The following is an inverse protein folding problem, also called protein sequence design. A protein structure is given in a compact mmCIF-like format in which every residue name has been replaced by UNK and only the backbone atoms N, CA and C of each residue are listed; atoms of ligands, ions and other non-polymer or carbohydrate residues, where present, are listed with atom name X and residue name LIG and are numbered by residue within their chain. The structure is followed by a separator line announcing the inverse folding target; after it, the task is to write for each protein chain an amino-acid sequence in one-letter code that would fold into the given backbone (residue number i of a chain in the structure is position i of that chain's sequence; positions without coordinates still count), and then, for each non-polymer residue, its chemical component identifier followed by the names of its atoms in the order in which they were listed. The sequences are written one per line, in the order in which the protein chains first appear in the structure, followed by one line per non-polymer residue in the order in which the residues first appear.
data_IF_752950301855
#
_entry.id   IF_752950301855
#
_cell.length_a   1.000
_cell.length_b   1.000
_cell.length_c   1.000
_cell.angle_alpha   90.00
_cell.angle_beta   90.00
_cell.angle_gamma   90.00
#
_symmetry.space_group_name_H-M   'P 1'
#
loop_
_entity.id
_entity.type
_entity.pdbx_description
1 polymer ?
#
# COMPACT_ATOMS: atom_id res chain seq x y z
N UNK A 1 -22.93 -13.40 -33.92
CA UNK A 1 -21.45 -13.39 -34.06
C UNK A 1 -20.55 -12.04 -34.22
N UNK A 2 -20.77 -11.14 -35.16
CA UNK A 2 -20.15 -10.06 -35.49
C UNK A 2 -20.29 -8.77 -34.51
N UNK A 3 -21.28 -8.96 -33.68
CA UNK A 3 -21.61 -7.60 -33.08
C UNK A 3 -20.40 -7.76 -32.02
N UNK A 4 -20.83 -9.12 -31.06
CA UNK A 4 -20.00 -9.47 -30.39
C UNK A 4 -18.13 -8.97 -30.26
N UNK A 5 -17.90 -9.49 -31.25
CA UNK A 5 -16.19 -9.25 -31.81
C UNK A 5 -16.01 -7.92 -32.33
N UNK A 6 -17.01 -6.57 -32.49
CA UNK A 6 -17.09 -5.32 -32.97
C UNK A 6 -17.15 -4.09 -31.03
N UNK A 7 -18.03 -5.47 -30.33
CA UNK A 7 -18.24 -4.59 -29.21
C UNK A 7 -16.93 -4.71 -28.12
N UNK A 8 -16.22 -5.75 -28.71
CA UNK A 8 -14.73 -6.15 -27.83
C UNK A 8 -13.82 -5.31 -28.55
N UNK A 9 -13.93 -4.97 -29.95
CA UNK A 9 -12.59 -4.47 -30.41
C UNK A 9 -12.78 -2.79 -30.25
N UNK A 10 -14.41 -2.24 -29.81
CA UNK A 10 -14.84 -1.05 -30.09
C UNK A 10 -14.77 -0.10 -28.11
N UNK A 11 -14.66 -1.21 -27.66
CA UNK A 11 -15.20 -0.45 -25.88
C UNK A 11 -13.69 -1.26 -24.89
N UNK A 12 -13.61 -2.42 -25.53
CA UNK A 12 -13.29 -3.30 -24.36
C UNK A 12 -11.53 -3.21 -24.55
N UNK A 13 -10.70 -3.18 -26.04
CA UNK A 13 -9.30 -2.36 -26.34
C UNK A 13 -8.88 -1.25 -25.84
N UNK A 14 -9.59 0.02 -26.03
CA UNK A 14 -9.67 1.49 -25.43
C UNK A 14 -9.13 1.32 -24.21
N UNK A 15 -10.18 0.90 -23.16
CA UNK A 15 -10.43 0.90 -21.94
C UNK A 15 -9.35 -0.33 -21.13
N UNK A 16 -8.77 -1.31 -21.67
CA UNK A 16 -7.81 -2.14 -20.98
C UNK A 16 -6.63 -1.40 -21.24
N UNK A 17 -6.16 -0.83 -22.12
CA UNK A 17 -4.79 0.24 -22.89
C UNK A 17 -5.03 1.28 -21.61
N UNK A 18 -6.43 1.89 -21.52
CA UNK A 18 -5.90 3.01 -20.47
C UNK A 18 -5.72 2.42 -19.18
N UNK A 19 -6.73 1.40 -18.83
CA UNK A 19 -6.27 0.69 -17.53
C UNK A 19 -5.04 0.43 -16.98
N UNK A 20 -4.39 -0.47 -18.65
CA UNK A 20 -2.69 -0.43 -18.00
C UNK A 20 -2.09 0.92 -18.38
N UNK A 21 -2.64 1.82 -19.03
CA UNK A 21 -1.52 2.72 -18.61
C UNK A 21 -1.94 3.48 -17.74
N UNK A 22 -2.70 3.55 -16.92
CA UNK A 22 -2.80 4.12 -15.91
C UNK A 22 -2.03 2.86 -14.61
N UNK A 23 -2.23 1.70 -14.56
CA UNK A 23 -1.55 0.61 -13.73
C UNK A 23 0.02 0.84 -13.80
N UNK A 24 0.72 0.79 -14.78
CA UNK A 24 2.11 1.05 -15.10
C UNK A 24 2.58 2.09 -14.12
N UNK A 25 2.72 3.11 -14.22
CA UNK A 25 3.20 4.07 -13.45
C UNK A 25 2.93 4.29 -12.01
N UNK A 26 1.25 3.40 -11.67
CA UNK A 26 0.97 3.62 -10.18
C UNK A 26 1.71 2.06 -9.56
N UNK A 27 2.21 1.38 -10.58
CA UNK A 27 3.23 0.13 -10.49
C UNK A 27 4.42 0.72 -9.72
N UNK A 28 5.21 1.38 -10.67
CA UNK A 28 6.27 2.00 -10.82
C UNK A 28 6.59 2.54 -9.36
N UNK A 29 5.78 3.26 -9.05
CA UNK A 29 5.43 4.82 -8.10
C UNK A 29 5.25 3.58 -6.54
N UNK A 30 4.64 2.41 -6.48
CA UNK A 30 4.57 1.45 -5.29
C UNK A 30 6.28 0.73 -5.22
N UNK A 31 6.27 0.43 -6.40
CA UNK A 31 7.91 -0.03 -6.27
C UNK A 31 8.97 0.62 -6.04
N UNK A 32 8.87 1.64 -6.00
CA UNK A 32 9.92 3.22 -5.57
C UNK A 32 9.59 3.21 -4.63
N UNK A 33 8.57 3.58 -3.81
CA UNK A 33 8.21 3.07 -2.41
C UNK A 33 8.70 2.17 -1.32
N UNK A 34 8.54 1.00 -2.28
CA UNK A 34 8.93 -0.16 -1.52
C UNK A 34 10.71 -0.62 -1.53
N UNK A 35 11.31 -0.08 -2.54
CA UNK A 35 12.69 -0.18 -2.86
C UNK A 35 12.99 1.02 -1.92
N UNK A 36 12.24 1.63 -1.54
CA UNK A 36 12.92 3.06 -0.35
C UNK A 36 12.89 1.97 0.96
N UNK A 37 12.17 1.58 1.19
CA UNK A 37 12.02 1.38 2.26
C UNK A 37 12.88 -0.36 3.10
N UNK A 38 13.41 -0.63 1.54
CA UNK A 38 14.46 -1.69 1.48
C UNK A 38 15.84 -1.10 1.52
N UNK A 39 15.90 -0.12 1.06
CA UNK A 39 17.17 0.50 1.02
C UNK A 39 17.54 0.77 2.23
N UNK A 40 16.53 1.66 3.27
CA UNK A 40 16.58 1.94 4.56
C UNK A 40 17.00 0.94 5.26
N UNK A 41 16.52 -0.36 5.34
CA UNK A 41 17.01 -1.44 6.03
C UNK A 41 18.29 -1.94 5.36
N UNK A 42 18.94 -1.97 4.63
CA UNK A 42 19.91 -2.49 3.71
C UNK A 42 21.00 -2.11 4.31
N UNK A 43 21.09 -0.62 4.00
CA UNK A 43 21.94 0.23 4.50
C UNK A 43 21.96 0.63 5.92
N UNK A 44 21.00 0.46 7.09
CA UNK A 44 21.13 0.33 8.35
C UNK A 44 21.98 -0.91 8.53
N UNK A 45 21.45 -2.36 8.33
CA UNK A 45 21.62 -3.27 8.44
C UNK A 45 23.24 -3.31 8.52
N UNK A 46 24.09 -2.94 7.35
CA UNK A 46 25.72 -2.52 7.17
C UNK A 46 26.23 -1.76 8.12
N UNK A 47 25.89 -1.05 9.18
CA UNK A 47 26.72 -0.27 9.97
C UNK A 47 26.64 -0.99 10.94
N UNK A 48 25.33 -1.12 11.75
CA UNK A 48 25.27 -1.67 13.27
C UNK A 48 23.63 -2.67 13.28
N UNK A 49 24.47 -3.80 13.79
CA UNK A 49 23.17 -4.79 14.56
C UNK A 49 22.05 -4.17 15.20
N UNK A 50 22.54 -3.39 16.50
CA UNK A 50 22.18 -2.50 16.71
C UNK A 50 20.72 -1.54 16.55
N UNK A 51 21.35 -0.75 15.34
CA UNK A 51 20.93 0.16 14.46
C UNK A 51 19.67 -0.73 13.84
N UNK A 52 20.08 -1.54 13.22
CA UNK A 52 19.41 -2.15 12.06
C UNK A 52 17.69 -2.98 13.01
N UNK A 53 18.14 -3.65 14.33
CA UNK A 53 17.34 -3.72 15.16
C UNK A 53 16.32 -2.41 15.78
N UNK A 54 17.03 -1.38 16.01
CA UNK A 54 16.29 -0.21 16.26
C UNK A 54 15.25 0.59 15.10
N UNK A 55 15.75 0.03 14.03
CA UNK A 55 15.14 0.82 13.11
C UNK A 55 13.81 -0.29 12.14
N UNK A 56 14.12 -1.91 12.38
CA UNK A 56 13.27 -2.96 12.53
C UNK A 56 11.83 -2.58 13.56
N UNK A 57 12.12 -2.35 14.37
CA UNK A 57 11.17 -2.24 15.53
C UNK A 57 10.79 -0.55 15.66
N UNK A 58 11.32 0.30 14.94
CA UNK A 58 10.70 1.87 14.43
C UNK A 58 9.60 1.43 13.52
N UNK A 59 9.75 0.58 12.68
CA UNK A 59 9.01 0.86 10.97
C UNK A 59 7.79 -0.40 11.30
N UNK A 60 7.68 -0.88 12.13
CA UNK A 60 6.82 -1.79 12.70
C UNK A 60 5.58 -1.31 13.32
N UNK A 61 6.28 0.20 14.62
CA UNK A 61 5.39 0.49 15.18
C UNK A 61 4.84 2.06 14.09
N UNK A 62 5.06 2.45 13.02
CA UNK A 62 4.80 3.44 12.18
C UNK A 62 4.19 2.90 11.04
N UNK A 63 4.14 1.71 10.23
CA UNK A 63 3.95 0.94 9.21
C UNK A 63 2.16 1.05 9.52
N UNK A 64 1.82 0.48 10.13
CA UNK A 64 0.34 0.27 10.57
C UNK A 64 -0.41 2.08 10.52
N UNK A 65 -0.11 2.88 10.46
CA UNK A 65 0.00 4.30 11.15
C UNK A 65 -0.11 4.41 9.59
N UNK A 66 1.00 4.51 8.94
CA UNK A 66 1.22 4.79 7.52
C UNK A 66 0.29 4.18 6.29
N UNK A 67 -0.24 3.18 6.37
CA UNK A 67 -0.89 2.16 6.18
C UNK A 67 -2.50 3.01 6.41
N UNK A 68 -2.84 3.19 7.68
CA UNK A 68 -4.00 3.62 7.90
C UNK A 68 -3.97 5.02 7.25
N UNK A 69 -3.12 6.00 7.35
CA UNK A 69 -3.39 7.12 6.24
C UNK A 69 -3.79 7.17 4.91
N UNK A 70 -2.57 6.24 4.65
CA UNK A 70 -2.72 6.26 2.99
C UNK A 70 -3.78 5.78 2.57
N UNK A 71 -4.78 4.55 3.30
CA UNK A 71 -6.11 4.31 3.20
C UNK A 71 -7.18 5.12 3.25
N UNK A 72 -6.81 5.85 4.13
CA UNK A 72 -7.79 6.96 4.51
C UNK A 72 -7.47 8.34 3.42
N UNK A 73 -6.77 8.56 2.95
CA UNK A 73 -6.19 9.59 2.02
C UNK A 73 -6.56 8.87 0.54
N UNK A 74 -6.66 7.70 -0.18
CA UNK A 74 -7.15 6.73 -1.35
C UNK A 74 -8.87 7.35 -1.24
N UNK A 75 -9.25 7.51 -0.39
CA UNK A 75 -10.96 8.20 -0.12
C UNK A 75 -10.74 8.88 -1.07
N UNK A 76 -9.75 10.14 -1.60
CA UNK A 76 -9.83 11.18 -2.24
C UNK A 76 -9.94 11.09 -4.16
N UNK A 77 -9.53 9.85 -4.28
CA UNK A 77 -9.51 9.42 -5.59
C UNK A 77 -10.55 9.08 -6.01
N UNK A 78 -11.58 8.64 -5.46
CA UNK A 78 -12.96 8.63 -6.02
C UNK A 78 -13.60 9.45 -6.69
N UNK A 79 -13.33 9.85 -5.71
CA UNK A 79 -14.24 11.69 -5.32
C UNK A 79 -13.62 12.32 -5.98
N UNK A 80 -12.54 12.51 -6.12
CA UNK A 80 -11.65 13.61 -7.47
C UNK A 80 -12.14 12.67 -9.41
N UNK A 81 -12.03 11.78 -9.14
CA UNK A 81 -12.48 10.91 -10.30
C UNK A 81 -14.19 11.28 -11.10
N UNK A 82 -14.79 11.18 -9.58
CA UNK A 82 -16.07 11.31 -10.14
C UNK A 82 -16.76 13.00 -10.09
N UNK A 83 -15.75 13.92 -9.66
CA UNK A 83 -15.93 15.35 -10.07
C UNK A 83 -15.36 15.72 -11.38
N UNK A 84 -14.01 14.82 -11.64
CA UNK A 84 -13.65 15.33 -13.25
C UNK A 84 -14.55 14.46 -13.99
N UNK A 85 -15.45 13.33 -14.02
CA UNK A 85 -15.89 12.97 -14.76
C UNK A 85 -17.61 13.41 -15.25
N UNK A 86 -18.02 14.64 -14.40
CA UNK A 86 -18.99 15.03 -14.44
C UNK A 86 -18.34 16.38 -14.76
N UNK A 87 -17.67 16.55 -15.30
CA UNK A 87 -17.03 18.39 -15.84
C UNK A 87 -16.89 19.67 -14.24
N UNK A 88 -17.26 18.61 -13.59
CA UNK A 88 -17.36 19.89 -12.25
C UNK A 88 -15.67 20.11 -11.53
N UNK A 89 -15.04 20.59 -12.64
CA UNK A 89 -13.66 21.08 -12.29
C UNK A 89 -13.42 22.18 -10.80
N UNK A 90 -14.42 22.85 -11.25
CA UNK A 90 -14.10 23.79 -10.18
C UNK A 90 -14.54 23.91 -8.63
N UNK A 91 -15.10 22.24 -8.35
CA UNK A 91 -15.68 21.93 -7.49
C UNK A 91 -14.29 20.56 -6.76
N UNK A 92 -13.66 20.07 -7.69
CA UNK A 92 -12.24 19.39 -7.60
C UNK A 92 -11.65 20.14 -6.37
N UNK A 93 -11.04 21.61 -6.52
CA UNK A 93 -10.43 22.03 -5.83
C UNK A 93 -10.46 22.32 -4.34
N UNK A 94 -11.95 22.76 -4.23
CA UNK A 94 -12.12 22.94 -2.41
C UNK A 94 -12.38 21.10 -1.96
N UNK A 95 -12.38 20.16 -2.55
CA UNK A 95 -12.38 18.61 -2.25
C UNK A 95 -10.49 18.20 -2.10
N UNK A 96 -9.70 18.63 -2.88
CA UNK A 96 -8.52 18.58 -3.10
C UNK A 96 -7.96 19.44 -1.39
N UNK A 97 -8.45 20.47 -1.05
CA UNK A 97 -7.93 21.53 0.12
C UNK A 97 -8.63 20.69 1.22
N UNK A 98 -9.53 20.21 1.37
CA UNK A 98 -10.25 19.35 2.77
C UNK A 98 -9.59 18.90 2.28
N UNK A 99 -8.88 17.57 1.94
CA UNK A 99 -7.94 16.47 1.79
C UNK A 99 -6.72 16.69 2.07
N UNK A 100 -6.43 18.09 1.96
CA UNK A 100 -4.80 18.31 2.98
C UNK A 100 -4.97 18.65 3.93
N UNK A 101 -6.08 19.65 4.36
CA UNK A 101 -6.24 19.55 5.71
C UNK A 101 -6.76 18.03 6.71
N UNK A 102 -7.51 17.39 6.32
CA UNK A 102 -7.49 15.93 6.36
C UNK A 102 -5.97 15.56 6.66
N UNK A 103 -4.90 15.29 5.56
CA UNK A 103 -3.83 14.82 5.49
C UNK A 103 -2.80 15.99 7.33
N UNK A 104 -3.17 16.52 6.87
CA UNK A 104 -2.31 17.17 7.72
C UNK A 104 -2.71 16.90 9.17
N UNK A 105 -4.17 17.24 9.43
CA UNK A 105 -4.34 16.69 10.66
C UNK A 105 -4.31 15.01 11.18
N UNK A 106 -4.40 14.21 10.03
CA UNK A 106 -4.26 13.18 10.57
C UNK A 106 -1.79 12.98 10.97
N UNK A 107 -1.79 13.41 9.64
CA UNK A 107 -0.17 13.63 10.14
C UNK A 107 0.37 14.36 11.33
N UNK A 108 -0.34 15.17 11.84
CA UNK A 108 -0.25 15.64 13.32
C UNK A 108 -0.33 14.85 14.17
N UNK A 109 -1.65 14.36 14.17
CA UNK A 109 -2.14 13.30 15.25
C UNK A 109 -1.50 12.06 14.92
N UNK A 110 -1.41 11.48 14.00
CA UNK A 110 0.24 10.67 13.76
C UNK A 110 1.55 10.59 14.48
N UNK A 111 1.81 12.04 13.76
CA UNK A 111 3.02 11.94 14.82
C UNK A 111 3.15 11.96 16.46
N UNK A 112 1.75 13.36 16.62
CA UNK A 112 1.83 13.11 18.31
C UNK A 112 1.61 11.58 18.93
N UNK A 113 0.56 10.57 18.24
CA UNK A 113 0.63 9.55 18.68
C UNK A 113 1.99 8.72 18.84
N UNK A 114 2.79 8.95 17.67
CA UNK A 114 4.34 8.09 17.84
C UNK A 114 5.20 8.75 19.17
N UNK A 115 5.11 9.80 19.14
CA UNK A 115 5.47 10.59 20.11
C UNK A 115 5.36 10.22 21.79
N UNK A 116 4.05 10.40 22.01
CA UNK A 116 3.72 9.43 23.61
C UNK A 116 3.46 8.22 23.57
N UNK A 117 3.91 7.20 22.28
CA UNK A 117 3.20 6.13 22.60
C UNK A 117 4.71 5.33 22.38
N UNK A 118 5.84 6.15 21.86
CA UNK A 118 7.30 5.23 22.00
C UNK A 118 7.91 5.13 23.12
N UNK A 119 7.68 5.65 24.16
CA UNK A 119 8.36 5.24 25.65
C UNK A 119 7.27 4.29 26.34
N UNK A 120 6.46 4.12 26.54
CA UNK A 120 5.56 3.40 27.28
C UNK A 120 5.74 1.50 26.48
N UNK A 121 5.30 1.73 24.77
CA UNK A 121 5.32 0.68 24.25
C UNK A 121 7.05 0.03 24.76
N UNK A 122 7.98 0.79 24.75
CA UNK A 122 9.29 0.28 24.74
C UNK A 122 9.14 -0.60 26.03
N UNK A 123 8.96 0.57 26.98
CA UNK A 123 9.06 -0.13 28.73
C UNK A 123 8.25 -1.24 28.76
N UNK A 124 7.27 -1.34 28.16
CA UNK A 124 6.39 -2.90 28.48
C UNK A 124 6.79 -3.93 27.32
N UNK A 125 7.82 -3.55 26.39
CA UNK A 125 8.36 -4.62 25.56
C UNK A 125 9.22 -5.30 26.24
N UNK A 126 10.26 -4.51 27.28
CA UNK A 126 11.02 -5.20 27.68
C UNK A 126 12.30 -4.65 26.89
N UNK A 127 12.33 -4.32 25.92
CA UNK A 127 13.37 -3.80 25.07
C UNK A 127 14.53 -3.28 25.73
N UNK A 128 16.31 -3.85 25.16
CA UNK A 128 17.31 -3.35 25.59
C UNK A 128 17.03 -1.95 25.62
N UNK A 129 17.97 -1.21 26.80
CA UNK A 129 17.76 0.60 26.80
C UNK A 129 18.55 0.82 25.70
N UNK A 130 19.81 0.46 25.11
CA UNK A 130 20.22 0.97 24.17
C UNK A 130 19.74 0.84 22.48
N UNK A 131 18.34 0.20 22.34
CA UNK A 131 17.42 -0.46 21.27
C UNK A 131 16.93 0.92 21.13
N UNK A 132 15.91 0.58 22.50
CA UNK A 132 15.00 1.46 23.23
C UNK A 132 15.31 3.04 22.91
N UNK A 133 16.38 3.36 22.98
CA UNK A 133 16.72 4.79 23.04
C UNK A 133 17.05 5.23 21.18
N UNK A 134 18.00 4.41 20.75
CA UNK A 134 17.51 4.27 19.34
C UNK A 134 16.51 4.34 18.80
N UNK A 135 15.66 3.63 18.81
CA UNK A 135 14.33 3.46 18.32
C UNK A 135 13.59 4.66 18.43
N UNK A 136 13.39 5.23 19.73
CA UNK A 136 12.65 6.67 20.43
C UNK A 136 13.38 7.76 19.14
N UNK A 137 14.73 7.89 18.96
CA UNK A 137 15.32 8.94 18.63
C UNK A 137 14.57 8.66 17.04
N UNK A 138 15.08 7.37 16.09
CA UNK A 138 14.44 7.08 14.54
C UNK A 138 13.06 7.37 14.90
N UNK A 139 11.83 7.25 15.41
CA UNK A 139 10.61 7.42 15.79
C UNK A 139 10.11 9.10 15.90
N UNK A 140 11.22 9.70 16.69
CA UNK A 140 10.99 11.43 16.74
C UNK A 140 10.95 11.84 15.16
N UNK A 141 12.25 11.22 14.79
CA UNK A 141 12.45 11.91 13.59
C UNK A 141 11.18 11.54 12.62
N UNK A 142 10.99 10.07 12.40
CA UNK A 142 9.89 9.68 11.15
C UNK A 142 8.77 10.75 11.49
N UNK A 143 8.29 11.04 12.94
CA UNK A 143 6.99 11.65 13.01
C UNK A 143 7.45 12.87 12.54
N UNK A 144 8.21 13.81 12.39
CA UNK A 144 8.52 14.93 11.27
C UNK A 144 8.45 14.67 10.32
N UNK A 145 8.77 13.28 9.70
CA UNK A 145 8.02 13.60 7.88
C UNK A 145 6.73 12.91 8.21
N UNK A 146 6.32 12.60 8.96
CA UNK A 146 4.73 12.15 9.16
C UNK A 146 3.75 13.02 8.22
N UNK A 147 3.83 14.38 8.40
CA UNK A 147 2.91 15.64 7.88
C UNK A 147 3.20 15.53 6.51
N UNK A 148 4.43 15.17 6.04
CA UNK A 148 5.20 15.47 4.81
C UNK A 148 4.52 14.07 4.00
N UNK A 149 4.74 12.88 4.46
CA UNK A 149 3.97 11.81 3.46
C UNK A 149 2.46 11.49 3.40
N UNK A 150 1.92 12.65 4.28
CA UNK A 150 0.52 12.84 4.30
C UNK A 150 0.19 13.57 3.05
N UNK A 151 0.80 15.02 3.36
CA UNK A 151 0.80 15.37 2.30
C UNK A 151 0.82 14.98 0.50
N UNK A 152 2.09 14.21 0.57
CA UNK A 152 2.74 13.53 -0.48
C UNK A 152 1.40 12.59 -0.84
N UNK A 153 1.07 11.47 -0.15
CA UNK A 153 -0.40 10.89 -0.33
C UNK A 153 -1.78 11.42 -0.85
N UNK A 154 -1.57 12.57 -0.01
CA UNK A 154 -3.17 13.13 -0.30
C UNK A 154 -2.94 13.54 -1.99
N UNK A 155 -1.83 14.43 -2.16
CA UNK A 155 -1.54 14.94 -3.47
C UNK A 155 -1.48 14.29 -4.73
N UNK A 156 -0.60 12.86 -4.16
CA UNK A 156 -0.63 11.59 -5.01
C UNK A 156 -2.22 11.17 -5.82
N UNK A 157 -2.62 10.96 -4.37
CA UNK A 157 -4.44 10.42 -4.88
C UNK A 157 -5.55 11.47 -5.51
N UNK A 158 -5.22 12.68 -5.35
CA UNK A 158 -5.27 13.63 -5.98
C UNK A 158 -4.92 13.39 -7.43
N UNK A 159 -3.38 13.45 -8.21
CA UNK A 159 -2.66 13.01 -9.01
C UNK A 159 -3.59 11.86 -9.64
N UNK A 160 -3.67 10.90 -8.89
CA UNK A 160 -3.96 9.54 -9.63
C UNK A 160 -5.67 9.77 -10.18
N UNK A 161 -6.58 10.47 -9.20
CA UNK A 161 -8.02 10.86 -9.69
C UNK A 161 -8.26 11.73 -10.82
N UNK A 162 -7.12 12.33 -11.61
CA UNK A 162 -6.94 13.16 -12.33
C UNK A 162 -6.67 12.49 -13.76
N UNK A 163 -6.76 10.89 -13.32
CA UNK A 163 -5.93 10.33 -14.83
C UNK A 163 -4.58 10.37 -15.12
N UNK A 164 -3.40 11.39 -14.17
CA UNK A 164 -2.38 12.16 -14.10
C UNK A 164 -1.41 11.00 -13.23
N UNK A 165 -1.26 9.76 -13.25
CA UNK A 165 -0.32 9.07 -12.81
C UNK A 165 1.46 9.27 -12.95
N UNK A 166 1.27 8.90 -13.79
CA UNK A 166 2.76 9.48 -14.42
C UNK A 166 3.64 10.60 -13.30
N UNK A 167 3.35 11.48 -12.46
CA UNK A 167 4.09 12.28 -11.88
C UNK A 167 4.26 11.74 -10.82
N UNK A 168 3.27 10.94 -10.15
CA UNK A 168 3.54 10.25 -8.85
C UNK A 168 4.95 8.84 -8.79
N UNK A 169 4.95 8.65 -10.11
CA UNK A 169 6.48 7.98 -10.47
C UNK A 169 7.71 8.07 -10.81
N UNK A 170 7.79 9.49 -11.02
CA UNK A 170 8.99 10.32 -11.32
C UNK A 170 8.78 10.99 -10.45
N UNK A 171 8.61 11.18 -9.40
CA UNK A 171 8.51 11.93 -7.98
C UNK A 171 8.64 11.03 -7.20
N UNK A 172 8.18 9.46 -6.83
CA UNK A 172 8.65 8.80 -6.08
C UNK A 172 10.48 8.48 -6.56
N UNK A 173 10.40 8.09 -7.76
CA UNK A 173 11.76 7.73 -8.25
C UNK A 173 12.94 9.13 -8.10
N UNK A 174 12.45 10.01 -7.69
CA UNK A 174 13.39 11.11 -7.40
C UNK A 174 13.53 11.14 -5.93
N UNK A 175 12.02 10.96 -5.09
CA UNK A 175 12.43 11.05 -3.82
C UNK A 175 13.52 9.35 -3.59
N UNK A 176 13.20 8.27 -4.42
CA UNK A 176 14.10 7.24 -4.12
C UNK A 176 15.73 7.84 -3.98
N UNK A 177 16.04 7.97 -5.33
CA UNK A 177 17.45 9.10 -5.95
C UNK A 177 17.68 10.12 -4.41
N UNK A 178 16.99 10.95 -3.90
CA UNK A 178 17.45 11.74 -3.21
C UNK A 178 17.38 10.50 -1.94
N UNK A 179 16.65 10.08 -1.13
CA UNK A 179 16.91 8.63 0.01
C UNK A 179 18.07 8.22 -0.05
N UNK A 180 18.67 7.46 -1.26
CA UNK A 180 19.64 7.02 -1.24
C UNK A 180 20.85 7.63 -0.82
N UNK A 181 21.16 8.59 -1.11
CA UNK A 181 22.21 9.80 -0.90
C UNK A 181 22.27 10.45 0.15
N UNK A 182 21.00 10.67 0.50
CA UNK A 182 20.54 11.26 2.52
C UNK A 182 20.72 10.10 3.59
N UNK A 183 20.29 8.72 3.12
CA UNK A 183 20.50 7.52 3.82
C UNK A 183 22.31 7.65 4.36
N UNK A 184 22.83 7.44 2.71
CA UNK A 184 24.04 7.01 2.65
C UNK A 184 24.81 8.43 3.83
N UNK A 185 24.24 9.98 3.38
CA UNK A 185 25.40 10.83 4.47
C UNK A 185 24.65 11.12 5.58
N UNK A 186 23.69 10.65 5.88
CA UNK A 186 23.03 10.53 7.31
C UNK A 186 23.45 9.27 8.32
N UNK A 187 23.72 8.13 7.81
CA UNK A 187 24.34 6.94 8.18
C UNK A 187 25.34 6.96 8.62
N UNK A 188 26.46 7.46 7.42
CA UNK A 188 27.97 7.32 7.94
C UNK A 188 28.56 8.16 8.37
N UNK A 189 27.69 9.28 8.49
CA UNK A 189 28.30 10.39 8.88
C UNK A 189 28.78 11.37 8.13
N UNK A 190 30.41 11.82 8.37
CA UNK A 190 31.12 13.17 7.73
C UNK A 190 32.57 12.15 7.08
N UNK A 191 32.89 11.05 7.00
CA UNK A 191 33.77 10.18 6.43
C UNK A 191 33.09 9.88 4.91
N UNK A 192 32.11 9.96 4.74
CA UNK A 192 31.38 9.11 3.83
C UNK A 192 30.95 10.30 2.49
N UNK A 193 31.07 11.71 2.87
CA UNK A 193 31.11 12.99 2.60
C UNK A 193 32.76 13.60 1.87
N UNK A 194 33.37 12.73 2.41
CA UNK A 194 35.13 13.33 2.25
C UNK A 194 35.08 12.08 1.13
N UNK A 195 34.77 10.91 1.29
CA UNK A 195 35.39 9.79 -0.16
C UNK A 195 34.64 10.22 -1.25
N UNK A 196 33.46 10.73 -1.45
CA UNK A 196 32.45 11.05 -2.47
C UNK A 196 32.34 12.08 -3.04
N UNK A 197 32.81 13.33 -2.53
CA UNK A 197 32.28 14.91 -2.76
C UNK A 197 33.20 15.28 -3.26
N UNK A 198 34.49 15.19 -2.38
CA UNK A 198 36.26 15.58 -2.30
C UNK A 198 35.45 17.59 -2.16
N UNK A 199 36.08 17.90 -0.82
CA UNK A 199 37.13 19.20 -0.35
C UNK A 199 35.49 20.41 -0.65
N UNK A 200 34.39 20.69 -1.37
CA UNK A 200 33.54 21.55 -1.79
C UNK A 200 32.51 21.27 -0.67
N UNK A 201 32.50 20.91 -0.07
CA UNK A 201 31.03 21.32 1.63
C UNK A 201 31.67 21.86 2.63
N UNK A 202 30.98 22.71 2.91
CA UNK A 202 30.79 23.63 4.60
C UNK A 202 31.57 22.94 5.85
N UNK A 203 32.32 23.23 6.29
CA UNK A 203 32.83 22.50 7.57
C UNK A 203 32.50 22.28 8.84
N UNK A 204 30.78 23.11 8.74
CA UNK A 204 29.85 22.19 9.45
C UNK A 204 29.35 20.86 9.08
N UNK A 205 28.85 20.16 8.34
CA UNK A 205 29.04 19.11 7.36
C UNK A 205 29.81 18.15 7.70
N UNK A 206 30.98 18.42 7.88
CA UNK A 206 32.70 17.41 8.62
C UNK A 206 32.28 16.84 9.79
N UNK A 207 31.57 17.79 10.77
CA UNK A 207 31.32 17.72 12.35
C UNK A 207 29.92 16.61 12.35
N UNK A 208 29.04 16.39 11.25
CA UNK A 208 28.00 15.38 11.83
C UNK A 208 28.64 13.92 12.28
N UNK A 209 28.43 13.78 13.68
CA UNK A 209 28.21 12.43 14.24
C UNK A 209 27.88 11.39 13.50
N UNK A 210 27.99 10.39 13.27
CA UNK A 210 27.49 8.91 13.07
C UNK A 210 26.18 8.43 13.78
N UNK A 211 25.27 9.34 13.05
CA UNK A 211 23.55 9.28 13.88
C UNK A 211 23.10 7.96 13.83
N UNK A 212 23.35 7.06 12.61
CA UNK A 212 22.87 6.06 13.18
C UNK A 212 21.79 5.31 12.43
N UNK A 213 20.74 4.76 13.41
CA UNK A 213 19.52 4.94 12.85
C UNK A 213 18.18 6.03 13.14
N UNK A 214 19.18 7.12 13.77
CA UNK A 214 18.39 8.61 13.92
C UNK A 214 18.63 9.41 12.63
N UNK A 215 19.53 8.99 12.00
CA UNK A 215 20.58 9.65 10.52
C UNK A 215 19.48 9.03 9.48
N UNK A 216 19.15 7.40 9.62
CA UNK A 216 18.01 6.91 8.80
C UNK A 216 16.47 7.58 8.96
N UNK A 217 16.41 7.99 9.94
CA UNK A 217 14.91 8.79 10.79
C UNK A 217 15.18 10.07 9.72
N UNK A 218 16.02 10.50 9.78
CA UNK A 218 16.03 12.62 9.34
C UNK A 218 16.10 11.80 7.77
N UNK A 219 16.62 11.14 7.47
CA UNK A 219 16.70 11.03 5.69
C UNK A 219 15.84 10.79 5.13
N UNK A 220 14.86 9.50 5.90
CA UNK A 220 13.01 9.02 5.39
C UNK A 220 12.60 10.82 5.65
N UNK A 221 12.74 11.08 6.84
CA UNK A 221 11.82 12.22 7.04
C UNK A 221 11.97 13.85 6.25
N UNK A 222 13.23 13.70 5.78
CA UNK A 222 14.34 14.79 4.34
C UNK A 222 13.13 14.34 3.18
N UNK A 223 13.07 12.77 2.73
CA UNK A 223 12.75 12.28 1.52
C UNK A 223 11.38 12.39 1.58
N UNK A 224 10.24 12.09 2.32
CA UNK A 224 9.18 12.31 2.84
C UNK A 224 8.64 13.59 2.50
N UNK A 225 9.68 15.03 2.61
CA UNK A 225 9.56 16.30 2.34
C UNK A 225 9.48 16.57 1.22
N UNK A 226 10.68 16.06 0.57
CA UNK A 226 11.00 16.42 -0.45
C UNK A 226 9.92 16.05 -1.98
N UNK A 227 9.71 14.87 -1.59
CA UNK A 227 8.50 14.03 -2.12
C UNK A 227 7.33 15.64 -2.38
N UNK A 228 7.13 15.50 -1.30
CA UNK A 228 6.02 16.60 -0.75
C UNK A 228 5.86 17.92 -1.69
N UNK A 229 7.01 18.59 -1.01
CA UNK A 229 7.21 19.57 -2.10
C UNK A 229 7.41 19.65 -3.64
N UNK A 230 8.06 18.49 -4.32
CA UNK A 230 7.75 17.95 -5.60
C UNK A 230 6.91 18.05 -6.24
N UNK A 231 5.84 17.71 -5.79
CA UNK A 231 4.53 16.83 -5.95
C UNK A 231 3.84 18.63 -5.91
N UNK A 232 3.89 19.11 -5.12
CA UNK A 232 3.37 20.83 -4.70
C UNK A 232 4.18 21.42 -5.69
N UNK A 233 4.84 21.41 -6.45
CA UNK A 233 5.31 21.95 -7.28
C UNK A 233 5.15 21.89 -8.51
N UNK A 234 5.07 20.61 -8.82
CA UNK A 234 4.31 20.23 -10.05
C UNK A 234 2.80 19.99 -10.12
N UNK A 235 2.12 20.34 -9.37
CA UNK A 235 1.03 20.33 -9.03
C UNK A 235 0.79 22.13 -9.28
N UNK A 236 1.70 22.99 -9.05
CA UNK A 236 1.85 24.26 -9.26
C UNK A 236 2.35 24.60 -10.77
N UNK A 237 3.18 24.13 -11.32
CA UNK A 237 3.30 24.29 -12.71
C UNK A 237 3.09 23.48 -13.80
N UNK A 238 2.30 22.77 -13.40
CA UNK A 238 1.58 21.83 -14.84
C UNK A 238 0.87 22.30 -15.28
N UNK A 239 0.46 22.45 -16.91
CA UNK A 239 -0.60 22.93 -17.55
C UNK A 239 -1.82 22.50 -17.14
N UNK A 240 -2.15 21.31 -17.10
CA UNK A 240 -3.31 20.10 -16.50
C UNK A 240 -3.73 20.58 -15.48
N UNK A 241 -2.85 21.42 -14.92
CA UNK A 241 -3.33 21.94 -12.80
C UNK A 241 -3.92 22.98 -13.29
N UNK A 242 -3.82 23.81 -14.48
CA UNK A 242 -3.86 25.50 -14.46
C UNK A 242 -5.63 25.66 -14.13
N UNK A 243 -6.57 24.49 -14.79
CA UNK A 243 -7.87 24.76 -15.00
C UNK A 243 -8.14 24.84 -13.48
N UNK A 244 -7.64 23.61 -12.41
CA UNK A 244 -8.49 23.35 -11.29
C UNK A 244 -7.61 24.41 -10.44
N UNK A 245 -6.78 25.34 -11.02
CA UNK A 245 -6.24 26.23 -10.07
C UNK A 245 -5.92 26.57 -8.15
N UNK A 246 -5.57 24.99 -8.22
CA UNK A 246 -5.52 24.99 -7.01
C UNK A 246 -5.27 25.66 -5.71
N UNK A 247 -4.06 26.45 -6.02
CA UNK A 247 -2.81 27.74 -5.31
C UNK A 247 -3.53 29.06 -5.44
N UNK A 248 -4.87 29.40 -6.55
CA UNK A 248 -5.15 30.90 -6.16
C UNK A 248 -6.17 31.21 -5.33
N UNK A 249 -7.04 30.22 -4.54
CA UNK A 249 -7.57 30.88 -3.54
C UNK A 249 -7.63 29.82 -2.39
N UNK A 250 -7.08 29.74 -1.36
CA UNK A 250 -7.24 28.45 0.23
C UNK A 250 -8.87 28.85 -0.04
N UNK A 251 -9.48 27.56 -0.04
CA UNK A 251 -10.55 27.47 0.66
C UNK A 251 -10.58 26.89 2.07
N UNK A 252 -11.53 27.72 3.00
CA UNK A 252 -11.55 27.24 4.22
C UNK A 252 -11.95 26.39 4.51
N UNK A 253 -11.92 25.12 5.45
CA UNK A 253 -12.36 24.03 5.82
C UNK A 253 -13.74 23.93 6.01
N UNK A 254 -14.38 23.17 5.22
CA UNK A 254 -16.25 22.73 4.90
C UNK A 254 -16.16 22.07 5.54
N UNK A 255 -17.31 21.61 6.61
CA UNK A 255 -17.56 20.34 7.39
C UNK A 255 -17.79 19.08 6.43
N UNK A 256 -18.52 20.24 5.82
CA UNK A 256 -19.02 19.17 4.30
C UNK A 256 -18.36 18.20 3.82
N UNK A 257 -17.51 18.48 2.87
CA UNK A 257 -16.87 17.71 2.04
C UNK A 257 -15.57 16.99 2.81
N UNK A 258 -15.17 17.46 4.07
CA UNK A 258 -14.31 16.80 4.91
C UNK A 258 -15.14 15.64 5.50
N UNK A 259 -16.22 16.25 5.47
CA UNK A 259 -17.33 14.58 6.00
C UNK A 259 -17.60 14.15 5.49
N UNK A 260 -17.29 14.51 3.50
CA UNK A 260 -17.71 13.38 2.58
C UNK A 260 -16.05 12.10 2.24
N UNK A 261 -15.21 13.22 2.59
CA UNK A 261 -14.00 12.54 2.62
C UNK A 261 -13.82 11.66 3.67
N UNK A 262 -14.16 11.96 4.69
CA UNK A 262 -13.85 10.98 6.05
C UNK A 262 -14.96 9.38 6.23
N UNK A 263 -16.07 9.75 5.71
CA UNK A 263 -16.88 8.89 5.58
C UNK A 263 -16.36 7.61 4.20
N UNK A 264 -15.70 8.35 3.46
CA UNK A 264 -15.78 7.56 1.93
C UNK A 264 -13.84 6.76 2.42
N UNK A 265 -12.98 7.59 2.81
CA UNK A 265 -11.81 7.32 3.26
C UNK A 265 -11.57 6.37 4.44
N UNK A 266 -12.05 6.38 5.93
CA UNK A 266 -11.89 5.75 6.88
C UNK A 266 -11.92 4.17 6.62
N UNK A 267 -13.61 4.20 6.38
CA UNK A 267 -13.84 2.20 5.64
C UNK A 267 -12.72 1.96 4.69
N UNK A 268 -11.96 2.29 3.60
CA UNK A 268 -10.80 2.26 3.38
C UNK A 268 -9.81 2.03 4.18
N UNK A 269 -9.53 3.07 4.87
CA UNK A 269 -8.37 2.92 5.76
C UNK A 269 -8.72 1.49 6.96
N UNK A 270 -9.61 1.25 7.47
CA UNK A 270 -9.85 0.37 8.51
C UNK A 270 -10.02 -0.83 7.30
N UNK A 271 -10.96 -1.40 6.36
CA UNK A 271 -10.60 -2.39 5.44
C UNK A 271 -9.04 -2.49 5.54
N UNK A 272 -7.94 -1.91 4.94
CA UNK A 272 -6.54 -2.24 4.89
C UNK A 272 -6.09 -2.59 6.42
N UNK A 273 -6.37 -1.85 7.23
CA UNK A 273 -5.77 -2.11 8.34
C UNK A 273 -6.22 -3.03 9.18
N UNK A 274 -7.60 -4.19 9.22
CA UNK A 274 -8.08 -5.40 9.23
C UNK A 274 -7.41 -6.59 8.64
N UNK A 275 -7.30 -6.33 7.04
CA UNK A 275 -6.28 -6.51 6.19
C UNK A 275 -4.92 -7.53 6.53
N UNK A 276 -4.31 -6.37 7.03
CA UNK A 276 -2.54 -6.48 7.44
C UNK A 276 -2.72 -6.77 8.82
N UNK A 277 -3.29 -6.54 9.88
CA UNK A 277 -3.76 -7.14 11.35
C UNK A 277 -4.16 -8.27 10.74
N UNK A 278 -4.77 -9.27 9.83
CA UNK A 278 -4.98 -10.60 9.98
C UNK A 278 -3.80 -11.23 9.21
N UNK A 279 -3.04 -10.74 8.39
CA UNK A 279 -1.74 -11.05 8.10
C UNK A 279 -0.62 -11.70 9.37
N UNK A 280 -0.75 -10.41 9.90
CA UNK A 280 0.05 -10.44 11.06
C UNK A 280 -0.36 -11.28 12.21
N UNK A 281 -1.86 -11.67 12.01
CA UNK A 281 -1.75 -12.32 13.67
C UNK A 281 -1.89 -13.88 13.23
N UNK A 282 -2.05 -14.05 11.45
CA UNK A 282 -1.65 -15.26 11.13
C UNK A 282 -0.41 -15.56 10.99
N UNK A 283 0.59 -14.91 10.82
CA UNK A 283 2.15 -15.15 10.84
C UNK A 283 2.44 -15.32 12.47
N UNK A 284 1.49 -14.60 13.28
CA UNK A 284 2.15 -15.25 14.77
C UNK A 284 1.55 -16.71 15.60
N UNK A 285 0.67 -16.93 14.75
CA UNK A 285 0.13 -18.30 14.88
C UNK A 285 0.89 -19.26 14.32
N UNK A 286 1.05 -18.84 13.20
CA UNK A 286 2.19 -19.38 12.22
C UNK A 286 3.67 -19.80 12.86
N UNK A 287 4.06 -19.23 13.61
CA UNK A 287 5.02 -18.39 14.07
C UNK A 287 5.18 -19.86 15.09
N UNK A 288 4.44 -20.14 16.42
CA UNK A 288 3.79 -21.13 16.77
C UNK A 288 4.80 -22.41 16.77
N UNK A 289 4.26 -22.91 15.46
CA UNK A 289 4.48 -24.28 14.68
C UNK A 289 6.01 -24.68 14.78
N UNK A 290 6.96 -23.67 14.39
CA UNK A 290 8.57 -23.77 14.57
C UNK A 290 9.08 -23.03 13.54
N UNK A 291 10.35 -23.08 13.46
CA UNK A 291 11.09 -22.11 13.15
C UNK A 291 11.06 -22.40 11.76
N UNK A 292 11.46 -23.64 11.52
CA UNK A 292 11.31 -24.10 9.74
C UNK A 292 10.11 -23.61 9.45
N UNK A 293 9.20 -23.70 9.53
CA UNK A 293 7.58 -23.24 9.44
C UNK A 293 7.45 -22.02 9.35
N UNK A 294 7.92 -20.67 9.96
CA UNK A 294 8.50 -19.51 10.42
C UNK A 294 9.05 -19.30 9.03
N UNK A 295 10.19 -19.74 8.76
CA UNK A 295 11.14 -19.53 7.52
C UNK A 295 10.27 -19.38 6.62
N UNK A 296 9.79 -20.77 6.04
CA UNK A 296 9.07 -21.03 5.08
C UNK A 296 8.17 -20.03 4.83
N UNK A 297 7.12 -18.96 5.83
CA UNK A 297 6.29 -18.10 5.82
C UNK A 297 6.74 -17.14 5.29
N UNK A 298 8.05 -17.06 5.48
CA UNK A 298 8.06 -15.59 5.76
C UNK A 298 8.64 -15.08 3.77
N UNK A 299 9.18 -15.95 3.86
CA UNK A 299 9.94 -16.50 2.23
C UNK A 299 8.27 -15.80 1.08
N UNK A 300 7.40 -17.07 1.67
CA UNK A 300 6.03 -17.52 0.81
C UNK A 300 5.79 -15.67 0.91
N UNK A 301 5.47 -14.98 2.06
CA UNK A 301 5.08 -13.96 2.33
C UNK A 301 5.54 -12.80 1.44
N UNK A 302 7.31 -12.54 1.32
CA UNK A 302 8.45 -11.41 1.00
C UNK A 302 7.66 -11.78 -0.67
N UNK A 303 7.73 -13.03 -1.08
CA UNK A 303 7.04 -13.15 -2.11
C UNK A 303 6.35 -12.58 -2.77
N UNK A 304 4.79 -13.01 -2.37
CA UNK A 304 3.70 -12.62 -1.97
C UNK A 304 3.32 -11.32 -2.23
N UNK A 305 3.84 -10.44 -1.08
CA UNK A 305 3.88 -9.09 -1.24
C UNK A 305 4.43 -7.91 -2.40
N UNK A 306 5.68 -8.82 -3.24
CA UNK A 306 6.21 -8.05 -4.63
C UNK A 306 4.99 -8.06 -5.69
N UNK A 307 4.24 -9.53 -5.94
CA UNK A 307 3.44 -9.71 -6.31
C UNK A 307 1.83 -9.23 -6.50
N UNK A 308 1.65 -8.77 -5.40
CA UNK A 308 0.56 -8.38 -4.81
C UNK A 308 0.52 -6.64 -5.20
N UNK A 309 2.03 -6.12 -5.65
CA UNK A 309 1.90 -4.44 -6.26
C UNK A 309 0.96 -4.75 -7.53
N UNK A 310 1.39 -5.12 -8.10
CA UNK A 310 0.27 -5.54 -9.33
C UNK A 310 -1.13 -5.29 -9.94
N UNK A 311 -1.73 -5.93 -8.46
CA UNK A 311 -2.89 -5.91 -8.57
C UNK A 311 -3.79 -5.03 -7.80
N UNK A 312 -3.09 -4.31 -6.87
CA UNK A 312 -3.04 -3.43 -6.12
C UNK A 312 -3.17 -2.23 -7.15
N UNK A 313 -2.37 -2.07 -7.75
CA UNK A 313 -1.98 -1.03 -8.83
C UNK A 313 -3.33 -0.89 -9.88
N UNK A 314 -3.48 -2.14 -10.47
CA UNK A 314 -4.31 -2.50 -11.10
C UNK A 314 -6.12 -1.88 -10.68
N UNK A 315 -6.26 -2.26 -9.05
CA UNK A 315 -7.44 -1.56 -8.47
C UNK A 315 -7.80 0.05 -8.16
N UNK A 316 -6.78 0.15 -7.93
CA UNK A 316 -6.36 2.19 -8.01
C UNK A 316 -6.86 2.58 -9.33
N UNK A 317 -6.27 2.52 -10.54
CA UNK A 317 -6.36 2.81 -12.10
C UNK A 317 -7.69 2.04 -12.37
N UNK A 318 -8.62 0.85 -11.79
CA UNK A 318 -10.47 0.73 -11.95
C UNK A 318 -10.97 1.42 -11.19
N UNK A 319 -10.49 1.94 -9.96
CA UNK A 319 -11.09 2.85 -8.70
C UNK A 319 -11.11 4.36 -9.66
N UNK A 320 -10.28 4.70 -10.35
CA UNK A 320 -10.47 5.74 -10.97
C UNK A 320 -11.03 6.07 -12.28
N UNK A 321 -11.06 5.05 -12.89
CA UNK A 321 -11.93 4.62 -14.39
C UNK A 321 -13.23 4.49 -14.16
N UNK A 322 -13.59 3.79 -13.01
CA UNK A 322 -15.00 3.27 -12.70
C UNK A 322 -15.73 4.74 -12.33
N UNK A 323 -14.59 5.55 -11.45
CA UNK A 323 -15.67 6.78 -10.62
C UNK A 323 -15.12 7.89 -11.43
N UNK A 324 -14.93 7.76 -13.11
CA UNK A 324 -14.98 8.80 -13.89
C UNK A 324 -15.86 8.81 -14.81
N UNK A 325 -16.07 7.79 -15.11
CA UNK A 325 -17.58 6.90 -16.19
C UNK A 325 -18.89 7.48 -15.22
N UNK A 326 -19.16 7.13 -14.02
CA UNK A 326 -19.77 7.53 -13.34
C UNK A 326 -20.22 9.20 -13.22
N UNK A 327 -19.06 9.83 -13.05
CA UNK A 327 -19.06 11.06 -13.19
C UNK A 327 -19.41 11.68 -14.38
N UNK A 328 -19.64 11.22 -15.76
CA UNK A 328 -19.79 11.49 -16.51
C UNK A 328 -21.53 10.68 -17.21
N UNK A 329 -22.59 10.23 -15.85
CA UNK A 329 -23.68 9.67 -16.25
C UNK A 329 -23.55 8.88 -17.23
N UNK A 330 -22.74 7.86 -17.38
CA UNK A 330 -22.41 7.11 -18.09
C UNK A 330 -22.71 5.60 -17.64
N UNK A 331 -23.80 5.22 -16.83
CA UNK A 331 -23.66 3.94 -16.16
C UNK A 331 -23.56 2.71 -17.11
N UNK A 332 -23.95 2.46 -17.71
CA UNK A 332 -23.68 1.38 -18.32
C UNK A 332 -22.48 1.40 -19.01
N UNK A 333 -21.32 2.23 -19.47
CA UNK A 333 -20.03 2.19 -19.53
C UNK A 333 -19.21 2.02 -17.89
N UNK A 334 -19.84 2.33 -17.22
CA UNK A 334 -19.07 2.47 -15.62
C UNK A 334 -19.33 0.66 -15.55
N UNK A 335 -20.18 -0.07 -15.80
CA UNK A 335 -20.72 -1.45 -15.46
C UNK A 335 -19.48 -1.74 -16.68
N UNK A 336 -19.54 -1.74 -17.44
CA UNK A 336 -18.81 -2.33 -18.64
C UNK A 336 -17.15 -2.37 -18.22
N UNK A 337 -16.85 -1.35 -17.83
CA UNK A 337 -14.87 -0.98 -17.27
C UNK A 337 -15.41 -1.69 -16.07
N UNK A 338 -16.19 -1.65 -15.37
CA UNK A 338 -16.04 -2.48 -14.05
C UNK A 338 -15.72 -3.78 -14.44
N UNK A 339 -16.42 -4.61 -14.97
CA UNK A 339 -16.20 -5.66 -15.77
C UNK A 339 -15.00 -6.13 -16.18
N UNK A 340 -14.66 -5.05 -17.67
CA UNK A 340 -13.41 -5.63 -18.17
C UNK A 340 -12.29 -5.59 -17.20
N UNK A 341 -12.45 -4.52 -15.93
CA UNK A 341 -10.87 -4.70 -15.56
C UNK A 341 -10.99 -5.91 -14.50
N UNK A 342 -12.38 -6.65 -13.81
CA UNK A 342 -12.05 -7.92 -13.12
C UNK A 342 -11.55 -8.69 -14.18
N UNK A 343 -12.00 -8.96 -15.40
CA UNK A 343 -11.23 -9.83 -16.63
C UNK A 343 -9.77 -9.82 -16.70
N UNK A 344 -9.43 -8.24 -17.00
CA UNK A 344 -7.53 -8.32 -16.94
C UNK A 344 -7.29 -8.63 -15.55
N UNK A 345 -8.11 -8.42 -14.47
CA UNK A 345 -7.18 -8.29 -12.81
C UNK A 345 -7.15 -9.84 -13.07
N UNK A 346 -7.96 -10.70 -13.17
CA UNK A 346 -7.69 -12.34 -13.31
C UNK A 346 -6.76 -12.88 -14.11
N UNK A 347 -6.93 -12.27 -15.53
CA UNK A 347 -5.68 -12.31 -16.32
C UNK A 347 -4.18 -12.09 -15.71
N UNK A 348 -4.29 -11.09 -15.44
CA UNK A 348 -3.31 -10.59 -14.79
C UNK A 348 -2.69 -11.52 -13.51
N UNK A 349 -3.64 -11.91 -12.53
CA UNK A 349 -3.56 -12.81 -11.23
C UNK A 349 -2.60 -14.36 -11.82
N UNK A 350 -3.46 -14.92 -12.72
CA UNK A 350 -2.78 -16.12 -13.86
C UNK A 350 -1.78 -15.81 -14.14
N UNK A 351 -1.65 -15.16 -14.74
CA UNK A 351 -0.27 -14.31 -15.55
C UNK A 351 1.29 -14.57 -14.47
N UNK A 352 0.34 -13.83 -13.11
CA UNK A 352 1.22 -13.84 -11.89
C UNK A 352 1.75 -14.91 -10.95
N UNK A 353 0.21 -15.73 -11.43
CA UNK A 353 0.29 -17.60 -10.90
C UNK A 353 1.13 -18.02 -11.49
N UNK A 354 1.12 -18.34 -12.68
CA UNK A 354 1.74 -18.53 -13.60
C UNK A 354 3.53 -18.55 -13.47
N UNK A 355 4.13 -17.39 -12.78
CA UNK A 355 5.65 -16.69 -12.93
C UNK A 355 5.88 -17.20 -11.35
N UNK A 356 4.74 -17.29 -10.54
CA UNK A 356 4.75 -17.65 -9.43
C UNK A 356 5.54 -19.17 -8.87
N UNK A 357 4.44 -20.06 -9.76
CA UNK A 357 5.01 -21.28 -9.67
C UNK A 357 6.38 -21.76 -11.02
N UNK A 358 6.98 -20.77 -11.92
CA UNK A 358 7.70 -21.36 -12.19
C UNK A 358 9.36 -20.46 -11.56
N UNK A 359 9.16 -19.36 -11.28
CA UNK A 359 10.27 -18.99 -10.35
C UNK A 359 9.94 -19.38 -8.82
N UNK A 360 9.48 -20.15 -8.53
CA UNK A 360 9.23 -20.91 -6.92
C UNK A 360 10.73 -21.40 -6.43
N UNK A 361 10.97 -22.26 -7.13
CA UNK A 361 12.09 -23.14 -7.64
C UNK A 361 13.21 -22.41 -7.13
N UNK A 362 14.07 -21.33 -8.05
CA UNK A 362 14.98 -20.67 -8.00
C UNK A 362 14.96 -19.76 -6.87
N UNK A 363 13.88 -19.32 -6.66
CA UNK A 363 13.95 -18.24 -5.87
C UNK A 363 14.05 -18.84 -4.23
N UNK A 364 13.10 -19.77 -3.86
CA UNK A 364 13.62 -20.60 -2.53
C UNK A 364 15.01 -21.12 -2.48
N UNK A 365 15.74 -21.65 -3.44
CA UNK A 365 17.09 -21.85 -3.93
C UNK A 365 17.97 -20.92 -3.84
N UNK A 366 17.49 -19.34 -3.43
CA UNK A 366 18.51 -18.35 -3.34
C UNK A 366 18.62 -17.84 -1.91
N UNK A 367 17.08 -18.22 -1.40
CA UNK A 367 16.79 -17.64 0.16
C UNK A 367 17.28 -19.27 1.63
N UNK A 368 17.19 -20.00 0.77
CA UNK A 368 17.99 -21.24 1.82
C UNK A 368 18.77 -22.39 0.59
N UNK A 369 19.59 -23.24 1.58
CA UNK A 369 19.98 -24.14 1.28
C UNK A 369 19.58 -25.03 1.85
N UNK A 370 18.21 -25.37 2.79
CA UNK A 370 18.16 -26.36 3.71
C UNK A 370 16.77 -27.18 2.68
N UNK A 371 17.25 -28.46 2.71
CA UNK A 371 16.19 -29.07 2.05
C UNK A 371 14.90 -29.17 2.45
N UNK A 372 14.72 -29.40 3.88
CA UNK A 372 13.17 -29.26 4.30
C UNK A 372 13.15 -27.77 4.59
N UNK A 373 12.97 -26.88 4.76
CA UNK A 373 12.46 -25.63 5.03
C UNK A 373 12.37 -25.32 2.70
N UNK A 374 13.08 -26.05 2.29
CA UNK A 374 12.88 -26.07 0.73
C UNK A 374 11.50 -26.78 0.46
N UNK A 375 11.10 -27.90 0.89
CA UNK A 375 9.88 -28.71 0.58
C UNK A 375 8.79 -28.14 0.96
N UNK A 376 8.64 -27.52 1.67
CA UNK A 376 7.67 -26.90 2.64
C UNK A 376 7.19 -25.74 2.06
N UNK A 377 8.50 -25.06 1.77
CA UNK A 377 8.27 -23.90 1.18
C UNK A 377 7.73 -24.18 -0.19
N UNK A 378 7.81 -25.33 -0.75
CA UNK A 378 7.16 -25.17 -2.49
C UNK A 378 5.68 -25.88 -2.17
N UNK A 379 5.81 -26.12 -0.88
CA UNK A 379 4.89 -26.63 -0.66
C UNK A 379 3.62 -25.29 0.24
N UNK A 380 3.60 -24.57 0.22
CA UNK A 380 2.90 -23.26 0.87
C UNK A 380 2.98 -22.70 -0.19
N UNK A 381 4.11 -22.05 -0.92
CA UNK A 381 3.53 -21.33 -2.59
C UNK A 381 2.46 -22.15 -3.72
N UNK A 382 2.44 -23.84 -3.42
CA UNK A 382 1.41 -23.70 -3.83
C UNK A 382 0.21 -23.54 -3.64
N UNK A 383 -0.13 -23.15 -2.44
CA UNK A 383 -1.10 -22.72 -1.93
C UNK A 383 -1.09 -20.88 -2.34
N UNK A 384 -0.31 -20.51 -2.19
CA UNK A 384 0.30 -19.16 -2.59
C UNK A 384 0.04 -18.70 -4.10
N UNK A 385 -0.62 -19.57 -5.16
CA UNK A 385 -1.30 -19.52 -6.25
C UNK A 385 -2.65 -19.21 -6.72
N UNK A 386 -3.08 -20.15 -5.42
CA UNK A 386 -4.56 -20.20 -5.36
C UNK A 386 -4.83 -19.16 -4.14
N UNK A 387 -4.20 -18.07 -3.09
CA UNK A 387 -4.14 -16.87 -2.50
C UNK A 387 -4.55 -15.83 -3.70
N UNK A 388 -2.90 -15.96 -4.34
CA UNK A 388 -3.01 -14.96 -5.43
C UNK A 388 -4.05 -14.66 -6.43
N UNK A 389 -5.03 -15.84 -6.74
CA UNK A 389 -6.02 -15.65 -7.60
C UNK A 389 -7.12 -14.82 -7.32
N UNK A 390 -7.33 -15.59 -5.75
CA UNK A 390 -8.22 -14.94 -4.83
C UNK A 390 -8.29 -13.48 -4.36
N UNK A 391 -6.87 -13.15 -4.02
CA UNK A 391 -6.99 -12.28 -3.31
C UNK A 391 -6.87 -11.05 -4.60
N UNK A 392 -6.03 -11.25 -5.22
CA UNK A 392 -6.45 -10.28 -6.77
C UNK A 392 -7.76 -10.19 -6.84
N UNK A 393 -8.79 -10.92 -7.15
CA UNK A 393 -9.84 -10.81 -7.27
C UNK A 393 -11.20 -9.99 -6.43
N UNK A 394 -10.36 -10.25 -4.93
CA UNK A 394 -10.67 -9.42 -3.88
C UNK A 394 -10.72 -7.61 -4.13
N UNK A 395 -9.12 -7.59 -4.41
CA UNK A 395 -9.17 -6.20 -4.42
C UNK A 395 -9.11 -5.46 -5.33
N UNK A 396 -9.31 -6.12 -6.69
CA UNK A 396 -9.90 -5.53 -8.02
C UNK A 396 -11.25 -5.02 -7.36
N UNK A 397 -12.09 -5.79 -7.43
CA UNK A 397 -13.55 -5.64 -6.93
C UNK A 397 -13.69 -5.10 -5.75
N UNK A 398 -13.04 -4.84 -4.75
CA UNK A 398 -13.23 -3.71 -3.96
C UNK A 398 -12.51 -2.48 -4.42
N UNK A 399 -11.57 -2.06 -5.52
CA UNK A 399 -11.43 -0.77 -6.18
C UNK A 399 -12.54 -0.78 -7.12
N UNK A 400 -13.66 -1.74 -7.50
CA UNK A 400 -14.43 -1.09 -8.42
C UNK A 400 -15.55 -0.45 -6.87
N UNK A 401 -16.05 -0.61 -6.47
CA UNK A 401 -16.84 -0.95 -5.49
C UNK A 401 -16.39 0.90 -4.92
N UNK A 402 -14.96 1.01 -4.35
CA UNK A 402 -14.64 2.26 -3.96
C UNK A 402 -14.64 3.04 -5.43
N UNK A 403 -15.00 2.98 -6.53
CA UNK A 403 -15.55 3.68 -7.69
C UNK A 403 -16.48 4.11 -7.55
N UNK A 404 -17.73 3.67 -7.32
CA UNK A 404 -19.04 3.60 -6.93
C UNK A 404 -19.09 4.78 -5.17
N UNK A 405 -18.03 4.64 -4.57
CA UNK A 405 -18.53 5.36 -3.41
C UNK A 405 -19.03 4.36 -2.08
N UNK A 406 -19.70 3.13 -2.59
CA UNK A 406 -19.88 2.15 -1.69
C UNK A 406 -18.80 1.76 -1.20
N UNK A 407 -17.86 2.25 -0.40
CA UNK A 407 -16.82 2.03 0.54
C UNK A 407 -16.82 0.83 1.68
N UNK A 408 -18.17 1.93 2.78
CA UNK A 408 -18.66 1.30 3.62
C UNK A 408 -18.74 -0.40 3.99
N UNK A 409 -19.37 -0.85 2.96
CA UNK A 409 -19.74 -2.08 2.55
C UNK A 409 -18.77 -2.88 2.54
N UNK A 410 -17.86 -2.74 1.58
CA UNK A 410 -16.63 -2.98 1.14
C UNK A 410 -16.06 -3.54 2.73
N UNK A 411 -16.20 -2.69 3.85
CA UNK A 411 -15.40 -2.67 5.06
C UNK A 411 -16.45 -3.61 5.71
N UNK A 412 -17.70 -3.72 5.27
CA UNK A 412 -18.06 -4.43 6.45
C UNK A 412 -18.09 -6.31 5.96
N UNK A 413 -17.94 -6.27 4.58
CA UNK A 413 -17.55 -7.45 4.16
C UNK A 413 -16.19 -8.26 4.39
N UNK A 414 -15.08 -7.39 4.02
CA UNK A 414 -14.07 -7.29 4.41
C UNK A 414 -13.60 -7.92 5.79
N UNK A 415 -14.34 -7.09 6.86
CA UNK A 415 -14.07 -7.51 8.37
C UNK A 415 -14.38 -8.91 8.25
N UNK A 416 -15.83 -9.50 8.35
CA UNK A 416 -16.84 -10.39 8.18
C UNK A 416 -16.24 -11.51 7.44
N UNK A 417 -15.30 -11.66 6.46
CA UNK A 417 -15.11 -12.40 5.53
C UNK A 417 -13.32 -12.57 6.20
N UNK A 418 -13.21 -12.02 6.76
CA UNK A 418 -11.32 -11.97 7.58
C UNK A 418 -11.47 -12.68 8.72
N UNK A 419 -12.47 -12.10 9.50
CA UNK A 419 -12.48 -12.49 10.98
C UNK A 419 -12.87 -13.99 11.27
N UNK A 420 -14.43 -13.69 10.65
CA UNK A 420 -15.24 -15.22 11.07
C UNK A 420 -14.61 -16.34 10.13
N UNK A 421 -14.30 -15.96 8.45
CA UNK A 421 -14.39 -17.70 7.69
C UNK A 421 -12.64 -17.37 7.99
N UNK A 422 -12.14 -16.23 7.36
CA UNK A 422 -10.44 -16.31 7.63
C UNK A 422 -9.89 -16.69 9.01
N UNK A 423 -10.33 -16.29 10.11
CA UNK A 423 -9.44 -16.15 10.82
C UNK A 423 -10.00 -17.70 11.86
N UNK A 424 -11.59 -17.43 11.96
CA UNK A 424 -12.36 -18.65 12.45
C UNK A 424 -11.78 -19.91 12.08
N UNK A 425 -12.12 -19.86 10.44
CA UNK A 425 -12.02 -20.94 9.96
C UNK A 425 -10.56 -21.47 9.86
N UNK A 426 -9.93 -20.86 9.71
CA UNK A 426 -8.17 -21.15 9.56
C UNK A 426 -7.84 -21.85 10.94
N UNK A 427 -7.95 -21.37 12.07
CA UNK A 427 -8.08 -21.69 13.30
C UNK A 427 -8.45 -22.85 13.61
N UNK A 428 -9.73 -23.03 13.06
CA UNK A 428 -10.34 -24.46 13.04
C UNK A 428 -10.20 -25.45 12.95
N UNK A 429 -10.04 -25.22 11.40
CA UNK A 429 -8.87 -26.04 10.44
C UNK A 429 -7.27 -26.44 10.71
N UNK A 430 -6.75 -25.58 11.34
CA UNK A 430 -5.30 -25.45 11.78
C UNK A 430 -5.15 -26.16 13.11
N UNK A 431 -6.44 -26.11 14.47
CA UNK A 431 -6.10 -26.69 15.32
C UNK A 431 -7.09 -28.00 15.52
N UNK A 432 -8.12 -27.87 15.25
CA UNK A 432 -8.99 -28.93 15.11
C UNK A 432 -9.25 -29.90 14.52
N UNK A 433 -8.81 -30.07 13.08
CA UNK A 433 -9.02 -30.50 11.91
C UNK A 433 -11.00 -30.93 11.11
N UNK A 434 -11.01 -31.43 10.67
CA UNK A 434 -12.47 -31.34 10.33
C UNK A 434 -12.80 -32.53 10.79
N UNK A 435 -13.09 -33.12 11.79
CA UNK A 435 -13.39 -34.17 12.73
C UNK A 435 -12.27 -35.68 11.89
N UNK A 436 -13.10 -36.88 11.63
CA UNK A 436 -12.32 -37.96 11.37
C UNK A 436 -11.87 -38.20 10.14
N UNK A 437 -12.28 -36.72 9.39
CA UNK A 437 -12.10 -36.83 7.77
C UNK A 437 -10.47 -35.96 7.66
N UNK A 438 -10.10 -35.32 8.12
CA UNK A 438 -8.50 -34.59 7.99
C UNK A 438 -7.89 -34.23 9.03
N UNK A 439 -7.08 -34.67 9.49
CA UNK A 439 -5.60 -34.24 10.15
C UNK A 439 -5.54 -33.36 10.64
N UNK A 440 -4.98 -32.49 11.32
CA UNK A 440 -4.46 -31.16 12.02
C UNK A 440 -3.53 -30.71 10.91
N UNK A 441 -3.67 -29.86 9.79
CA UNK A 441 -2.84 -29.29 8.65
C UNK A 441 -1.97 -28.17 9.25
N UNK A 442 -1.61 -27.80 10.24
CA UNK A 442 -0.80 -27.24 11.07
C UNK A 442 -1.09 -25.77 10.05
N UNK A 443 0.04 -25.19 9.07
CA UNK A 443 0.16 -23.99 8.37
C UNK A 443 -0.45 -24.09 7.22
N UNK A 444 -0.80 -25.30 6.77
CA UNK A 444 -1.47 -25.46 5.18
C UNK A 444 -3.12 -25.13 5.84
N UNK A 445 -3.69 -25.29 6.92
CA UNK A 445 -4.96 -25.02 7.42
C UNK A 445 -4.98 -23.65 7.83
N UNK A 446 -4.17 -23.01 8.08
CA UNK A 446 -4.23 -21.64 8.64
C UNK A 446 -4.14 -20.57 6.73
N UNK A 447 -3.32 -21.24 5.71
CA UNK A 447 -3.51 -20.61 4.64
C UNK A 447 -5.08 -21.16 3.82
N UNK A 448 -5.12 -22.50 4.13
CA UNK A 448 -6.38 -22.90 3.66
C UNK A 448 -7.98 -21.59 3.87
N UNK A 449 -7.73 -21.45 4.95
CA UNK A 449 -8.74 -20.81 5.82
C UNK A 449 -8.23 -19.19 5.09
N UNK A 450 -7.34 -18.32 5.01
CA UNK A 450 -7.26 -17.02 4.38
C UNK A 450 -7.47 -17.59 3.29
N UNK A 451 -7.12 -18.08 2.03
CA UNK A 451 -7.84 -19.06 1.00
C UNK A 451 -9.68 -18.38 0.57
N UNK A 452 -10.12 -19.44 1.87
CA UNK A 452 -11.38 -18.63 1.87
C UNK A 452 -11.90 -18.07 2.19
N UNK A 453 -11.59 -17.10 2.93
CA UNK A 453 -11.65 -15.93 3.67
C UNK A 453 -11.84 -14.90 2.94
N UNK A 454 -10.87 -14.61 2.21
CA UNK A 454 -10.43 -13.95 0.43
C UNK A 454 -11.17 -14.96 -1.11
N UNK A 455 -11.83 -15.55 -0.83
CA UNK A 455 -12.37 -16.05 -1.93
C UNK A 455 -14.19 -15.78 -1.22
N UNK A 456 -14.30 -15.84 -0.17
CA UNK A 456 -16.06 -15.66 -0.02
C UNK A 456 -16.09 -14.02 -0.17
N UNK A 457 -14.71 -13.26 0.29
CA UNK A 457 -14.71 -11.72 0.30
C UNK A 457 -14.93 -11.10 -0.98
N UNK A 458 -14.26 -11.78 -1.85
CA UNK A 458 -14.50 -11.66 -3.56
C UNK A 458 -15.93 -12.08 -3.72
N UNK A 459 -16.50 -13.35 -3.66
CA UNK A 459 -17.77 -13.83 -4.26
C UNK A 459 -18.67 -12.79 -3.59
N UNK A 460 -18.65 -12.10 -2.17
CA UNK A 460 -19.65 -11.10 -1.74
C UNK A 460 -19.24 -9.62 -2.35
N UNK A 461 -17.94 -8.97 -2.39
CA UNK A 461 -17.87 -7.99 -3.48
C UNK A 461 -18.39 -8.11 -4.86
N UNK A 462 -18.48 -9.28 -5.39
CA UNK A 462 -19.08 -9.51 -6.74
C UNK A 462 -20.22 -9.22 -7.05
N UNK A 463 -20.94 -10.40 -5.95
CA UNK A 463 -22.53 -9.85 -5.80
C UNK A 463 -22.70 -8.78 -5.76
N UNK A 464 -22.27 -7.29 -4.58
CA UNK A 464 -22.37 -6.58 -4.38
C UNK A 464 -22.29 -5.41 -5.52
N UNK A 465 -21.38 -5.74 -6.11
CA UNK A 465 -21.02 -5.09 -7.59
C UNK A 465 -21.79 -5.15 -8.68
N UNK A 466 -22.94 -6.38 -8.47
CA UNK A 466 -23.78 -6.62 -10.02
C UNK A 466 -25.06 -6.34 -9.47
N UNK A 467 -25.21 -6.07 -7.84
CA UNK A 467 -26.66 -5.14 -7.77
C UNK A 467 -26.39 -3.84 -7.42
N UNK A 468 -25.45 -3.01 -7.57
CA UNK A 468 -25.57 -1.82 -7.35
C UNK A 468 -25.72 -1.08 -9.04
N UNK A 469 -24.51 -2.20 -9.72
CA UNK A 469 -24.47 -2.12 -11.14
C UNK A 469 -26.03 -2.53 -12.03
N UNK A 470 -26.49 -2.97 -11.47
CA UNK A 470 -28.14 -3.02 -12.08
C UNK A 470 -29.52 -2.01 -11.37
N UNK A 471 -29.04 -1.65 -10.68
CA UNK A 471 -29.70 0.10 -9.69
C UNK A 471 -29.60 1.50 -10.27
N UNK A 472 -28.63 1.27 -10.72
CA UNK A 472 -27.73 2.56 -11.31
C UNK A 472 -28.44 2.23 -12.66
#
# INVERSE_FOLDING_TARGET
MGDFTQQVKSVYWPETRALVYLALPICGAQLAQAGMSVVDVMMTGRHDATSLAAVSVGSSLWMPLMLFMTGTLMGLTPIVAHLLGGQRQTAIRPAVHQALWVALLLGVVAALLLWSTVMPIFELMNVPPAVASQSAAYLSAVAFGMPGIALFQALRAFSDGMNHTRPALWISLVGLSVNIPANYLLIYGGDGLVDLFGGWIPTSLQQLPALGAFGCGIATALSMWTMALAMAYYTRRGSTYKSVAIWQKMTPPQWLGIRELVVVGVPIGVAIFVEVTLFTLIALFIASFGEVTVGAHQIALSFTSILFMLPMSLSMALTVRVGNTLGQQRLTLARQVAWNGIVISVIVAIINSILLWFSAIPVIALYTSNSEIQSLALSIIALAVIFQLSDSLQVNLAGALRGYKDTRIVMVITVLSYWIVGLGGGHWLGSRGVGSMVAPLGVHGYWMGLIAGLSTAALLLAWRLRRISVKG
#
